data_IF_577862480143
#
_entry.id   IF_577862480143
#
_cell.length_a   1.000
_cell.length_b   1.000
_cell.length_c   1.000
_cell.angle_alpha   90.00
_cell.angle_beta   90.00
_cell.angle_gamma   90.00
#
_symmetry.space_group_name_H-M   'P 1'
#
loop_
_entity.id
_entity.type
_entity.pdbx_description
1 polymer ?
#
# COMPACT_ATOMS: atom_id res chain seq x y z
N UNK A 1 8.00 17.48 8.68
CA UNK A 1 6.95 16.82 7.81
C UNK A 1 7.26 15.05 7.50
N UNK A 2 8.33 15.11 6.50
CA UNK A 2 9.19 13.93 6.14
C UNK A 2 9.43 13.38 7.17
N UNK A 3 9.98 13.86 8.19
CA UNK A 3 10.62 12.64 9.44
C UNK A 3 9.68 12.18 10.02
N UNK A 4 8.57 13.08 9.92
CA UNK A 4 6.73 12.44 10.65
C UNK A 4 6.65 11.31 9.67
N UNK A 5 6.78 10.87 8.04
CA UNK A 5 6.36 10.25 7.50
C UNK A 5 7.89 9.07 7.66
N UNK A 6 8.56 9.14 7.92
CA UNK A 6 9.40 8.66 7.44
C UNK A 6 10.08 7.83 8.93
N UNK A 7 9.83 8.26 10.11
CA UNK A 7 10.11 7.71 12.25
C UNK A 7 8.92 7.19 12.48
N UNK A 8 7.53 7.65 11.61
CA UNK A 8 5.98 6.67 12.60
C UNK A 8 5.81 5.47 11.44
N UNK A 9 5.85 5.05 12.01
CA UNK A 9 5.65 3.24 11.73
C UNK A 9 4.03 3.33 11.08
N UNK A 10 2.92 3.76 11.38
CA UNK A 10 2.16 3.94 10.74
C UNK A 10 1.54 5.47 9.86
N UNK A 11 1.34 5.81 8.81
CA UNK A 11 0.36 6.70 8.29
C UNK A 11 -0.73 7.16 9.33
N UNK A 12 -0.96 8.51 8.99
CA UNK A 12 -2.26 9.00 9.42
C UNK A 12 -3.35 8.48 9.15
N UNK A 13 -3.49 8.35 7.62
CA UNK A 13 -4.41 7.55 7.10
C UNK A 13 -5.50 6.51 6.51
N UNK A 14 -3.87 5.23 7.73
CA UNK A 14 -4.19 4.16 7.71
C UNK A 14 -4.39 3.76 9.02
N UNK A 15 -4.82 4.62 10.34
CA UNK A 15 -5.20 4.16 11.51
C UNK A 15 -6.79 3.77 11.13
N UNK A 16 -6.94 2.76 12.22
CA UNK A 16 -7.88 1.96 11.71
C UNK A 16 -9.44 2.81 12.36
N UNK A 17 -10.83 2.47 11.49
CA UNK A 17 -11.95 3.06 11.89
C UNK A 17 -12.76 2.20 12.81
N UNK A 18 -13.02 2.38 13.86
CA UNK A 18 -13.32 2.16 14.99
C UNK A 18 -14.39 1.24 14.64
N UNK A 19 -15.20 1.60 13.65
CA UNK A 19 -16.84 0.92 13.12
C UNK A 19 -16.22 -0.42 12.54
N UNK A 20 -15.14 -0.82 12.00
CA UNK A 20 -14.85 -2.41 11.14
C UNK A 20 -14.29 -3.24 12.64
N UNK A 21 -15.41 -4.77 12.56
CA UNK A 21 -15.65 -5.42 13.74
C UNK A 21 -14.06 -6.59 13.14
N UNK A 22 -13.72 -6.65 12.36
CA UNK A 22 -12.51 -7.46 11.53
C UNK A 22 -11.49 -6.49 10.51
N UNK A 23 -10.18 -7.53 10.36
CA UNK A 23 -9.11 -6.59 9.95
C UNK A 23 -8.93 -7.42 8.46
N UNK A 24 -10.05 -7.95 7.90
CA UNK A 24 -9.96 -8.40 6.97
C UNK A 24 -9.48 -7.49 5.77
N UNK A 25 -10.32 -6.27 5.96
CA UNK A 25 -9.51 -5.32 5.00
C UNK A 25 -8.76 -4.45 5.62
N UNK A 26 -7.52 -4.09 5.22
CA UNK A 26 -6.13 -2.87 5.43
C UNK A 26 -6.47 -1.60 4.57
N UNK A 27 -6.55 -1.68 3.96
CA UNK A 27 -6.48 -0.47 2.69
C UNK A 27 -7.06 -0.38 1.41
N UNK A 28 -7.57 0.45 1.08
CA UNK A 28 -8.34 1.18 -0.15
C UNK A 28 -7.00 2.18 -0.72
N UNK A 29 -7.11 1.82 -2.11
CA UNK A 29 -6.17 2.85 -3.07
C UNK A 29 -5.65 2.97 -4.27
N UNK A 30 -6.27 4.38 -5.08
CA UNK A 30 -6.11 4.91 -6.29
C UNK A 30 -5.50 5.46 -6.46
N UNK A 31 -5.05 4.82 -8.16
CA UNK A 31 -3.76 5.51 -8.49
C UNK A 31 -4.25 6.42 -10.00
N UNK A 32 -3.75 7.41 -10.28
CA UNK A 32 -4.21 8.04 -11.81
C UNK A 32 -3.11 7.95 -12.43
N UNK A 33 -2.46 7.83 -13.42
CA UNK A 33 -1.29 8.15 -14.63
C UNK A 33 -1.66 8.94 -15.08
N UNK A 34 -1.32 10.02 -15.67
CA UNK A 34 -1.11 11.89 -16.30
C UNK A 34 0.66 12.04 -16.75
N UNK A 35 0.37 12.66 -18.06
CA UNK A 35 1.34 13.07 -18.78
C UNK A 35 0.84 14.46 -19.32
N UNK A 36 1.40 15.40 -19.14
CA UNK A 36 1.62 17.04 -19.51
C UNK A 36 1.41 17.07 -21.33
N UNK A 37 0.53 17.70 -21.42
CA UNK A 37 0.51 18.55 -22.82
C UNK A 37 1.69 19.04 -23.57
N UNK A 38 2.19 19.02 -24.48
CA UNK A 38 3.36 19.38 -25.22
C UNK A 38 4.57 19.23 -24.54
N UNK A 39 4.73 18.05 -23.56
CA UNK A 39 6.22 17.74 -22.98
C UNK A 39 6.18 15.93 -23.46
N UNK A 40 7.48 16.03 -24.25
CA UNK A 40 7.83 14.79 -23.55
C UNK A 40 7.64 13.60 -22.55
N UNK A 41 7.25 12.24 -22.95
CA UNK A 41 6.99 11.57 -22.10
C UNK A 41 8.23 11.44 -21.53
N UNK A 42 8.26 10.85 -19.87
CA UNK A 42 9.47 10.30 -18.94
C UNK A 42 10.25 9.11 -19.68
N UNK A 43 9.35 8.48 -20.49
CA UNK A 43 10.38 7.27 -21.21
C UNK A 43 11.27 7.99 -22.13
N UNK A 44 11.56 9.17 -22.51
CA UNK A 44 12.11 9.59 -23.64
C UNK A 44 13.62 10.31 -22.93
N UNK A 45 13.65 10.40 -21.71
CA UNK A 45 14.70 10.95 -21.21
C UNK A 45 15.15 12.05 -21.13
N UNK A 46 14.11 12.93 -22.15
CA UNK A 46 14.56 14.28 -21.88
C UNK A 46 14.65 15.84 -21.08
N UNK A 47 16.01 15.91 -20.88
CA UNK A 47 16.22 16.37 -19.24
C UNK A 47 15.39 17.76 -19.59
N UNK A 48 14.88 18.42 -20.91
CA UNK A 48 14.56 19.81 -20.59
C UNK A 48 12.72 19.63 -20.07
N UNK A 49 12.28 18.42 -20.50
CA UNK A 49 11.13 18.20 -20.00
C UNK A 49 10.89 17.81 -19.05
N UNK A 50 11.79 16.84 -18.22
CA UNK A 50 12.18 16.17 -16.81
C UNK A 50 11.74 17.42 -16.04
N UNK A 51 12.64 18.74 -16.06
CA UNK A 51 13.08 19.87 -15.51
C UNK A 51 11.68 20.46 -14.87
N UNK A 52 11.12 20.81 -16.67
CA UNK A 52 9.70 21.41 -16.49
C UNK A 52 8.58 20.49 -15.45
N UNK A 53 8.21 19.32 -15.61
CA UNK A 53 7.95 18.55 -15.35
C UNK A 53 8.11 18.82 -13.10
N UNK A 54 9.20 19.12 -12.89
CA UNK A 54 10.04 18.80 -11.23
C UNK A 54 9.18 20.51 -11.18
N UNK A 55 9.56 21.87 -12.01
CA UNK A 55 9.30 22.73 -12.08
C UNK A 55 7.85 23.07 -11.59
N UNK A 56 6.89 22.46 -12.88
CA UNK A 56 5.19 22.31 -12.24
C UNK A 56 5.28 21.99 -11.14
N UNK A 57 5.85 20.92 -10.53
CA UNK A 57 5.49 19.81 -9.18
C UNK A 57 5.86 20.91 -7.63
N UNK A 58 6.60 21.79 -8.21
CA UNK A 58 7.07 22.43 -7.24
C UNK A 58 5.93 23.34 -6.72
N UNK A 59 5.15 24.30 -8.01
CA UNK A 59 4.28 25.03 -7.90
C UNK A 59 2.28 24.46 -7.67
N UNK A 60 2.39 23.30 -7.68
CA UNK A 60 1.26 22.29 -7.33
C UNK A 60 0.93 22.67 -5.79
N UNK A 61 1.79 23.02 -5.10
CA UNK A 61 1.49 22.53 -3.37
C UNK A 61 0.31 24.05 -3.00
N UNK A 62 0.34 25.20 -3.34
CA UNK A 62 -0.69 25.91 -2.79
C UNK A 62 -2.10 25.60 -3.37
N UNK A 63 -2.23 25.59 -4.66
CA UNK A 63 -3.41 24.77 -5.29
C UNK A 63 -3.94 23.41 -5.12
N UNK A 64 -3.36 22.51 -4.81
CA UNK A 64 -3.35 21.19 -3.60
C UNK A 64 -4.19 21.75 -2.48
N UNK A 65 -3.74 22.37 -1.28
CA UNK A 65 -3.76 22.90 -0.35
C UNK A 65 -5.46 23.54 -0.64
N UNK A 66 -5.16 24.19 -1.33
CA UNK A 66 -6.70 25.42 -1.79
C UNK A 66 -7.84 24.00 -2.21
N UNK A 67 -7.65 23.07 -2.89
CA UNK A 67 -8.42 21.77 -3.45
C UNK A 67 -9.08 20.87 -1.97
N UNK A 68 -8.25 20.49 -1.08
CA UNK A 68 -8.52 19.82 -0.11
C UNK A 68 -8.14 19.66 1.56
N UNK A 69 -7.74 20.81 1.61
CA UNK A 69 -6.92 21.71 2.77
C UNK A 69 -6.23 21.71 3.47
N UNK A 70 -5.36 20.13 3.14
CA UNK A 70 -3.85 19.40 3.44
C UNK A 70 -3.15 20.58 3.12
N UNK A 71 -2.00 20.55 4.19
CA UNK A 71 -0.84 20.84 3.59
C UNK A 71 0.05 19.57 2.58
N UNK A 72 0.47 20.58 1.89
CA UNK A 72 1.73 19.47 1.10
C UNK A 72 3.29 19.58 1.22
N UNK A 73 4.06 18.91 0.90
CA UNK A 73 5.42 19.22 1.06
C UNK A 73 6.10 18.37 -0.64
N UNK A 74 6.97 18.95 -1.01
CA UNK A 74 7.48 18.65 -2.14
C UNK A 74 8.82 17.93 -2.25
N UNK A 75 9.51 16.66 -1.80
CA UNK A 75 10.46 16.22 -1.37
C UNK A 75 11.57 15.71 -2.60
N UNK A 76 12.24 16.53 -2.80
CA UNK A 76 13.02 15.91 -4.21
C UNK A 76 14.00 14.59 -3.49
N UNK A 77 13.78 13.52 -4.64
CA UNK A 77 14.26 12.55 -4.06
C UNK A 77 15.92 12.57 -4.44
N UNK A 78 16.74 13.52 -4.97
CA UNK A 78 18.00 13.45 -5.12
C UNK A 78 18.66 13.93 -3.43
N UNK A 79 17.18 14.33 -2.68
CA UNK A 79 17.81 14.24 -1.55
C UNK A 79 17.71 13.47 -0.02
N UNK A 80 17.27 12.65 -0.89
CA UNK A 80 17.10 11.53 0.21
C UNK A 80 18.29 10.45 0.04
N UNK A 81 18.58 9.82 1.13
CA UNK A 81 19.20 8.29 1.56
C UNK A 81 18.67 7.15 0.36
N UNK A 82 19.66 6.15 0.54
CA UNK A 82 19.01 5.09 -0.08
C UNK A 82 17.97 4.42 0.91
N UNK A 83 18.48 4.44 2.06
CA UNK A 83 17.49 3.78 3.21
C UNK A 83 15.94 4.59 3.53
N UNK A 84 16.06 6.12 3.32
CA UNK A 84 15.18 6.77 3.44
C UNK A 84 13.92 6.37 2.38
N UNK A 85 14.85 6.54 0.84
CA UNK A 85 13.85 5.88 -0.20
C UNK A 85 13.37 4.51 -0.02
N UNK A 86 14.11 3.61 0.27
CA UNK A 86 13.71 2.45 0.59
C UNK A 86 12.52 2.31 1.87
N UNK A 87 12.20 2.98 2.90
CA UNK A 87 11.25 3.36 3.55
C UNK A 87 9.75 3.55 2.83
N UNK A 88 10.19 4.57 2.49
CA UNK A 88 8.90 4.90 1.46
C UNK A 88 8.48 4.11 0.52
N UNK A 89 9.10 3.16 -0.13
CA UNK A 89 9.12 2.28 -0.96
C UNK A 89 7.83 1.01 0.32
N UNK A 90 8.54 0.80 1.30
CA UNK A 90 7.82 0.02 2.36
C UNK A 90 6.48 0.19 2.47
N UNK A 91 6.62 1.41 2.86
CA UNK A 91 5.82 2.41 3.32
C UNK A 91 4.66 2.84 2.23
N UNK A 92 4.60 2.20 1.21
CA UNK A 92 3.61 2.34 -0.21
C UNK A 92 3.44 3.52 -0.74
N UNK A 93 4.15 4.68 -0.11
CA UNK A 93 4.25 6.01 -0.52
C UNK A 93 5.06 6.24 -1.92
N UNK A 94 6.00 5.32 -2.44
CA UNK A 94 6.36 5.47 -3.65
C UNK A 94 6.89 3.86 -4.40
N UNK A 95 6.82 3.78 -5.71
CA UNK A 95 7.29 2.61 -6.00
C UNK A 95 8.28 2.16 -6.19
N UNK A 96 8.93 1.04 -6.54
CA UNK A 96 9.99 0.36 -6.49
C UNK A 96 10.79 1.22 -7.80
N UNK A 97 10.42 1.29 -8.14
CA UNK A 97 10.76 1.99 -9.99
C UNK A 97 11.18 3.71 -9.37
N UNK A 98 10.82 4.40 -8.57
CA UNK A 98 11.32 5.64 -7.85
C UNK A 98 12.67 5.40 -7.16
N UNK A 99 12.85 4.24 -6.99
CA UNK A 99 14.03 4.08 -5.52
C UNK A 99 15.47 4.35 -6.12
N UNK A 100 15.96 4.30 -7.79
CA UNK A 100 16.67 4.53 -8.13
C UNK A 100 16.93 5.96 -8.50
N UNK A 101 18.36 6.82 -8.03
CA UNK A 101 18.64 7.96 -8.28
C UNK A 101 19.02 8.70 -9.56
N UNK A 102 17.40 8.83 -9.80
CA UNK A 102 17.78 9.84 -11.59
C UNK A 102 17.26 11.10 -11.18
N UNK A 103 17.28 12.13 -11.80
CA UNK A 103 17.26 13.78 -11.41
C UNK A 103 16.06 14.06 -11.81
N UNK A 104 15.23 14.72 -11.12
CA UNK A 104 14.19 15.80 -11.23
C UNK A 104 12.96 14.68 -10.93
N UNK A 105 13.35 13.59 -9.64
CA UNK A 105 12.11 13.16 -9.37
C UNK A 105 12.06 13.49 -7.86
N UNK A 106 10.38 13.50 -7.37
CA UNK A 106 10.11 14.17 -6.11
C UNK A 106 8.77 13.36 -5.97
N UNK A 107 8.80 13.74 -4.73
CA UNK A 107 7.35 12.66 -4.32
C UNK A 107 6.62 14.04 -3.41
N UNK A 108 5.57 14.43 -4.07
CA UNK A 108 4.65 15.28 -3.30
C UNK A 108 3.63 14.71 -2.54
N UNK A 109 3.87 14.92 -0.94
CA UNK A 109 3.04 14.46 -0.02
C UNK A 109 2.12 15.31 0.65
N UNK A 110 1.15 15.06 1.10
CA UNK A 110 0.05 15.69 1.91
C UNK A 110 0.34 15.31 3.68
N UNK A 111 0.39 16.14 4.34
CA UNK A 111 0.89 16.14 5.46
C UNK A 111 0.24 15.01 6.86
N UNK A 112 -0.83 14.41 6.34
CA UNK A 112 -1.77 12.79 6.73
C UNK A 112 -0.85 11.82 5.91
N UNK A 113 -0.19 11.65 4.86
CA UNK A 113 0.44 10.94 3.72
C UNK A 113 -1.03 10.49 2.91
N UNK A 114 -2.16 10.90 3.23
CA UNK A 114 -3.34 9.99 2.72
C UNK A 114 -3.29 10.44 0.85
N UNK A 115 -2.92 11.08 0.58
CA UNK A 115 -2.14 11.39 -0.82
C UNK A 115 -0.76 11.56 -0.80
N UNK A 116 -0.11 10.83 -2.10
CA UNK A 116 1.10 11.06 -2.71
C UNK A 116 1.13 11.04 -4.26
N UNK A 117 1.92 12.14 -4.71
CA UNK A 117 2.33 12.55 -6.37
C UNK A 117 3.67 11.86 -6.38
N UNK A 118 3.69 10.97 -7.28
CA UNK A 118 5.11 10.57 -7.58
C UNK A 118 5.35 11.26 -9.37
N UNK A 119 6.42 11.73 -9.44
CA UNK A 119 6.94 12.98 -10.29
C UNK A 119 8.18 12.02 -10.97
N UNK A 120 7.74 12.15 -12.16
CA UNK A 120 8.55 11.73 -13.05
C UNK A 120 9.05 10.00 -13.01
N UNK A 121 8.02 9.56 -12.47
CA UNK A 121 7.93 7.91 -12.52
C UNK A 121 8.16 7.39 -14.00
N UNK A 122 7.19 6.36 -13.94
CA UNK A 122 6.72 6.04 -15.61
C UNK A 122 6.18 7.03 -16.30
N UNK A 123 5.36 7.84 -15.93
CA UNK A 123 4.54 8.88 -16.18
C UNK A 123 4.99 10.07 -15.60
N UNK A 124 4.74 11.61 -15.75
CA UNK A 124 5.28 12.69 -15.61
C UNK A 124 4.47 12.88 -14.01
N UNK A 125 3.18 12.54 -13.58
CA UNK A 125 2.40 12.43 -12.60
C UNK A 125 1.52 10.97 -12.54
N UNK A 126 1.84 10.23 -11.27
CA UNK A 126 1.09 9.64 -10.20
C UNK A 126 1.06 9.71 -8.94
N UNK A 127 -0.67 10.02 -9.59
CA UNK A 127 -1.73 10.19 -8.20
C UNK A 127 -2.14 9.54 -7.64
N UNK A 128 -1.72 9.03 -6.18
CA UNK A 128 -2.31 8.23 -5.40
C UNK A 128 -2.98 8.70 -4.28
N UNK A 129 -4.24 8.08 -4.31
CA UNK A 129 -4.92 8.42 -3.08
C UNK A 129 -5.16 7.23 -2.20
N UNK A 130 -5.13 7.11 -1.08
CA UNK A 130 -5.04 6.11 -0.21
C UNK A 130 -6.07 6.13 1.23
N UNK A 131 -7.29 5.42 1.66
CA UNK A 131 -7.87 5.29 2.58
C UNK A 131 -7.82 3.82 3.22
N UNK A 132 -8.12 3.74 4.56
CA UNK A 132 -8.33 2.74 5.42
C UNK A 132 -9.24 1.79 5.22
N UNK A 133 -9.43 0.73 5.28
CA UNK A 133 -10.69 -0.46 4.54
C UNK A 133 -11.28 -0.22 3.52
N UNK A 134 -12.32 -0.62 3.25
CA UNK A 134 -12.89 -0.64 1.88
C UNK A 134 -14.14 0.57 1.46
N UNK A 135 -12.78 1.41 1.33
CA UNK A 135 -13.08 3.22 1.01
C UNK A 135 -12.43 3.44 -0.62
N UNK A 136 -12.61 2.78 -1.49
CA UNK A 136 -12.44 2.85 -2.60
C UNK A 136 -13.13 4.23 -3.19
N UNK A 137 -14.25 4.35 -3.37
CA UNK A 137 -15.37 5.53 -3.76
C UNK A 137 -14.83 7.10 -3.03
N UNK A 138 -14.37 6.57 -1.77
CA UNK A 138 -14.20 8.16 -1.28
C UNK A 138 -12.57 8.50 -1.61
N UNK A 139 -11.27 7.25 -2.00
CA UNK A 139 -10.17 7.72 -2.55
C UNK A 139 -10.19 8.19 -3.81
N UNK A 140 -11.17 7.48 -4.72
CA UNK A 140 -11.48 8.24 -6.06
C UNK A 140 -11.65 9.25 -6.04
N UNK A 141 -13.22 9.58 -5.46
CA UNK A 141 -13.53 11.06 -4.84
C UNK A 141 -11.96 11.74 -4.70
N UNK A 142 -11.69 11.90 -3.80
CA UNK A 142 -10.37 12.37 -2.97
C UNK A 142 -9.09 12.69 -4.31
N UNK A 143 -9.38 11.81 -5.35
CA UNK A 143 -7.87 11.62 -6.04
C UNK A 143 -8.31 12.63 -7.41
N UNK A 144 -9.90 12.51 -7.78
CA UNK A 144 -10.26 13.33 -8.74
C UNK A 144 -9.98 14.87 -8.45
N UNK A 145 -10.74 14.78 -7.18
CA UNK A 145 -10.41 16.63 -6.50
C UNK A 145 -8.90 16.68 -6.66
N UNK A 146 -7.80 15.80 -6.57
CA UNK A 146 -6.51 16.27 -7.36
C UNK A 146 -6.10 16.85 -8.47
N UNK A 147 -6.64 15.64 -9.24
CA UNK A 147 -6.70 15.13 -10.46
C UNK A 147 -6.88 16.44 -10.82
N UNK A 148 -8.28 17.25 -10.75
CA UNK A 148 -8.56 18.39 -11.11
C UNK A 148 -8.04 19.50 -11.20
N UNK A 149 -7.45 20.10 -9.85
CA UNK A 149 -6.71 20.73 -8.99
C UNK A 149 -5.77 21.08 -9.91
N UNK A 150 -4.72 19.85 -10.40
CA UNK A 150 -3.66 20.43 -11.50
C UNK A 150 -4.41 20.35 -12.72
N UNK A 151 -4.81 19.87 -13.55
CA UNK A 151 -5.15 19.98 -14.71
C UNK A 151 -5.76 21.32 -15.16
N UNK A 152 -6.46 21.77 -14.06
CA UNK A 152 -7.17 23.22 -14.13
C UNK A 152 -6.04 24.21 -14.42
N UNK A 153 -4.84 24.21 -14.04
CA UNK A 153 -3.27 24.75 -14.29
C UNK A 153 -2.54 24.42 -15.31
N UNK A 154 -2.22 23.13 -15.86
CA UNK A 154 -1.35 22.51 -16.53
C UNK A 154 -2.63 20.82 -17.11
N UNK A 155 -2.62 21.39 -18.39
CA UNK A 155 -3.44 20.47 -19.14
C UNK A 155 -2.84 19.02 -19.55
N UNK A 156 -3.53 18.24 -19.48
CA UNK A 156 -3.16 16.71 -19.91
C UNK A 156 -2.99 16.45 -21.12
N UNK A 157 -2.13 15.27 -21.71
CA UNK A 157 -1.77 14.95 -23.24
C UNK A 157 -3.09 13.80 -22.96
N UNK A 158 -4.47 14.18 -23.37
CA UNK A 158 -5.86 13.40 -23.77
C UNK A 158 -5.39 13.40 -25.50
N UNK A 159 -6.50 12.13 -25.74
CA UNK A 159 -7.10 11.54 -26.87
C UNK A 159 -8.06 11.39 -26.81
N UNK A 160 -9.41 12.14 -27.51
CA UNK A 160 -10.57 11.36 -27.37
C UNK A 160 -11.19 9.92 -27.76
N UNK A 161 -10.10 9.19 -28.23
CA UNK A 161 -10.36 7.78 -28.60
C UNK A 161 -9.56 6.91 -27.67
N UNK A 162 -8.03 7.72 -27.40
CA UNK A 162 -7.33 6.57 -26.44
C UNK A 162 -7.40 7.19 -25.40
N UNK A 163 -7.97 8.57 -24.65
CA UNK A 163 -8.07 8.68 -23.08
C UNK A 163 -6.35 9.32 -22.81
N UNK A 164 -5.80 9.64 -21.57
CA UNK A 164 -5.00 10.05 -20.86
C UNK A 164 -3.94 9.12 -21.57
N UNK A 165 -2.96 9.80 -22.18
CA UNK A 165 -1.58 9.46 -22.95
C UNK A 165 -0.66 8.76 -21.95
N UNK A 166 -0.04 7.57 -21.92
CA UNK A 166 1.03 7.08 -21.40
C UNK A 166 2.00 6.57 -21.75
N UNK A 167 2.84 6.44 -21.51
CA UNK A 167 4.19 5.57 -21.76
C UNK A 167 3.91 4.17 -21.41
N UNK A 168 3.15 3.49 -20.72
CA UNK A 168 2.74 2.63 -20.20
C UNK A 168 1.61 1.79 -20.64
N UNK A 169 1.79 0.67 -21.66
CA UNK A 169 0.53 0.27 -22.28
C UNK A 169 -0.70 -0.24 -20.76
N UNK A 170 -0.11 -0.59 -19.60
CA UNK A 170 -1.26 -1.01 -18.71
C UNK A 170 -1.76 0.30 -18.28
N UNK A 171 -1.78 1.16 -18.71
CA UNK A 171 -2.22 2.58 -17.82
C UNK A 171 -3.08 3.20 -18.81
N UNK A 172 -2.97 3.11 -20.33
CA UNK A 172 -3.89 3.30 -21.14
C UNK A 172 -5.41 3.56 -21.29
N UNK A 173 -6.35 4.80 -21.54
CA UNK A 173 -7.43 4.84 -21.64
C UNK A 173 -7.54 5.77 -19.90
N UNK A 174 -8.00 5.13 -18.97
CA UNK A 174 -8.41 6.40 -17.56
C UNK A 174 -7.17 6.58 -16.68
N UNK A 175 -6.37 5.65 -16.96
CA UNK A 175 -4.96 5.84 -16.17
C UNK A 175 -4.90 5.49 -14.81
N UNK A 176 -6.44 4.91 -14.83
CA UNK A 176 -7.13 4.34 -12.99
C UNK A 176 -6.00 2.66 -12.96
N UNK A 177 -5.37 2.78 -11.61
CA UNK A 177 -5.01 1.37 -11.11
C UNK A 177 -5.91 1.63 -9.54
N UNK A 178 -7.12 0.99 -9.85
CA UNK A 178 -7.74 0.89 -8.20
C UNK A 178 -7.13 -0.49 -7.79
N UNK A 179 -7.24 -0.43 -6.28
CA UNK A 179 -6.45 -1.80 -5.57
C UNK A 179 -6.97 -1.60 -4.06
N UNK A 180 -7.53 -2.67 -3.56
CA UNK A 180 -7.33 -3.21 -2.03
C UNK A 180 -6.54 -3.87 -1.47
N UNK A 181 -6.12 -3.77 -0.26
CA UNK A 181 -5.21 -4.83 0.49
C UNK A 181 -6.16 -5.93 1.82
N UNK A 182 -6.09 -7.22 1.61
CA UNK A 182 -6.72 -7.78 2.53
C UNK A 182 -5.74 -8.43 3.32
N UNK A 183 -6.06 -8.94 3.99
CA UNK A 183 -5.47 -10.18 5.24
C UNK A 183 -6.61 -11.10 4.89
N UNK A 184 -5.82 -12.34 4.55
CA UNK A 184 -6.67 -13.70 4.01
C UNK A 184 -5.87 -14.73 5.14
N UNK A 185 -6.13 -15.04 6.31
CA UNK A 185 -5.33 -15.88 6.70
C UNK A 185 -5.99 -17.30 6.59
N UNK A 186 -7.58 -17.34 6.79
CA UNK A 186 -7.95 -18.54 6.91
C UNK A 186 -8.03 -19.05 5.58
N UNK A 187 -8.40 -18.75 4.34
CA UNK A 187 -8.14 -18.82 3.39
C UNK A 187 -6.68 -19.44 2.99
N UNK A 188 -5.77 -19.01 3.45
CA UNK A 188 -4.50 -19.42 3.36
C UNK A 188 -4.41 -20.86 4.37
N UNK A 189 -4.25 -20.62 5.13
CA UNK A 189 -4.53 -21.73 6.07
C UNK A 189 -4.92 -23.19 5.85
N UNK A 190 -6.15 -22.69 5.37
CA UNK A 190 -7.05 -23.68 4.30
C UNK A 190 -6.84 -24.14 3.00
N UNK A 191 -5.89 -23.48 2.70
CA UNK A 191 -5.49 -23.81 1.35
C UNK A 191 -6.20 -23.21 -0.15
N UNK A 192 -7.52 -22.70 0.58
CA UNK A 192 -8.87 -22.42 -0.80
C UNK A 192 -8.16 -21.09 -1.33
N UNK A 193 -6.76 -20.68 -0.78
CA UNK A 193 -6.59 -18.92 -1.19
C UNK A 193 -6.28 -19.81 -2.97
N UNK A 194 -5.45 -20.54 -3.16
CA UNK A 194 -4.64 -20.61 -4.69
C UNK A 194 -5.82 -21.23 -5.58
N UNK A 195 -7.42 -21.57 -5.41
CA UNK A 195 -7.73 -21.19 -6.35
C UNK A 195 -8.94 -19.79 -6.34
N UNK A 196 -8.96 -19.55 -5.16
CA UNK A 196 -9.33 -17.88 -5.03
C UNK A 196 -8.81 -16.80 -6.07
N UNK A 197 -7.51 -17.25 -6.22
CA UNK A 197 -6.63 -16.32 -6.78
C UNK A 197 -6.82 -16.62 -8.31
N UNK A 198 -6.80 -17.81 -8.59
CA UNK A 198 -7.35 -18.50 -9.98
C UNK A 198 -8.12 -17.51 -10.82
N UNK A 199 -9.51 -17.38 -9.57
CA UNK A 199 -10.84 -17.35 -10.08
C UNK A 199 -10.48 -15.80 -10.83
N UNK A 200 -10.04 -15.08 -9.68
CA UNK A 200 -9.87 -13.71 -9.65
C UNK A 200 -8.97 -13.36 -11.16
N UNK A 201 -8.03 -13.98 -11.31
CA UNK A 201 -7.39 -14.02 -12.98
C UNK A 201 -8.06 -13.83 -13.60
N UNK A 202 -9.15 -15.11 -13.76
CA UNK A 202 -9.48 -15.49 -14.78
C UNK A 202 -10.75 -13.86 -15.11
N UNK A 203 -11.07 -13.46 -14.20
CA UNK A 203 -12.22 -12.04 -14.12
C UNK A 203 -11.31 -10.90 -14.58
N UNK A 204 -9.94 -11.02 -15.21
CA UNK A 204 -9.33 -9.84 -15.47
C UNK A 204 -8.69 -8.85 -14.44
N UNK A 205 -8.14 -9.61 -13.34
CA UNK A 205 -7.62 -8.41 -12.29
C UNK A 205 -6.81 -9.54 -11.87
N UNK A 206 -5.53 -8.55 -11.13
CA UNK A 206 -4.33 -8.92 -10.34
C UNK A 206 -4.47 -9.21 -9.35
N UNK A 207 -3.89 -10.18 -8.55
CA UNK A 207 -3.19 -10.73 -7.75
C UNK A 207 -1.76 -10.88 -6.88
N UNK A 208 -1.21 -10.00 -5.83
CA UNK A 208 -0.15 -10.00 -5.68
C UNK A 208 0.05 -9.85 -4.11
N UNK A 209 1.18 -10.67 -3.16
CA UNK A 209 1.30 -10.16 -2.12
C UNK A 209 2.14 -8.69 -1.29
N UNK A 210 2.37 -8.89 -0.33
CA UNK A 210 2.84 -7.71 0.35
C UNK A 210 3.95 -6.56 -0.51
N UNK A 211 5.28 -8.06 -1.24
CA UNK A 211 5.88 -7.04 -1.57
C UNK A 211 6.12 -6.80 -2.95
N UNK A 212 5.22 -6.99 -4.33
CA UNK A 212 4.66 -6.79 -5.26
C UNK A 212 4.34 -7.71 -6.39
N UNK A 213 4.85 -7.74 -7.53
CA UNK A 213 4.32 -8.63 -8.29
C UNK A 213 5.34 -9.84 -8.51
N UNK A 214 4.71 -10.81 -8.29
CA UNK A 214 5.34 -12.68 -8.36
C UNK A 214 6.05 -12.78 -7.03
N UNK A 215 5.73 -12.02 -5.75
CA UNK A 215 6.09 -11.88 -4.80
C UNK A 215 5.29 -12.93 -3.83
N UNK A 216 5.77 -13.94 -3.09
CA UNK A 216 5.00 -14.49 -1.86
C UNK A 216 4.44 -13.67 -0.73
N UNK A 217 2.96 -13.77 -0.53
CA UNK A 217 2.12 -13.66 0.07
C UNK A 217 2.49 -13.78 1.52
N UNK A 218 3.62 -12.65 1.75
CA UNK A 218 3.77 -13.18 3.24
C UNK A 218 3.12 -12.49 4.34
N UNK A 219 2.76 -13.11 5.83
CA UNK A 219 1.97 -12.33 6.48
C UNK A 219 0.21 -13.03 6.32
N UNK A 220 0.13 -13.27 4.76
CA UNK A 220 -1.24 -13.92 4.71
C UNK A 220 -1.84 -12.42 3.90
N UNK A 221 -1.08 -11.03 3.59
CA UNK A 221 -1.35 -10.27 2.88
C UNK A 221 -1.82 -10.31 1.10
N UNK A 222 -2.71 -9.80 0.59
CA UNK A 222 -3.06 -9.81 -0.61
C UNK A 222 -3.53 -8.50 -0.94
N UNK A 223 -3.01 -7.88 -2.64
CA UNK A 223 -3.23 -6.88 -3.05
C UNK A 223 -4.13 -7.19 -4.27
N UNK A 224 -5.69 -6.87 -4.36
CA UNK A 224 -6.30 -7.26 -5.47
C UNK A 224 -6.57 -6.01 -6.38
N UNK A 225 -6.26 -5.84 -7.70
CA UNK A 225 -6.20 -5.02 -8.83
C UNK A 225 -6.96 -4.89 -10.19
N UNK A 226 -7.52 -4.18 -10.28
CA UNK A 226 -8.02 -3.99 -11.92
C UNK A 226 -6.81 -4.07 -12.64
N UNK A 227 -6.77 -4.74 -13.98
CA UNK A 227 -5.36 -4.76 -15.18
C UNK A 227 -6.34 -3.57 -16.37
N UNK A 228 -7.62 -3.86 -16.50
CA UNK A 228 -8.40 -3.06 -17.67
C UNK A 228 -8.68 -1.71 -17.07
N UNK A 229 -8.24 -0.84 -17.70
CA UNK A 229 -8.22 0.29 -18.19
C UNK A 229 -8.76 1.40 -19.01
N UNK A 230 -9.15 0.42 -20.03
CA UNK A 230 -9.51 1.31 -21.47
C UNK A 230 -10.78 0.62 -21.84
N UNK A 231 -11.77 1.14 -22.58
CA UNK A 231 -13.29 1.08 -22.72
C UNK A 231 -14.48 0.77 -21.84
N UNK A 232 -13.81 0.64 -20.24
CA UNK A 232 -14.70 0.93 -18.80
C UNK A 232 -13.98 2.36 -18.57
N UNK A 233 -15.46 2.91 -17.79
CA UNK A 233 -15.24 3.86 -16.73
C UNK A 233 -14.44 4.05 -15.71
N UNK A 234 -14.12 4.83 -14.97
CA UNK A 234 -14.01 4.46 -13.65
C UNK A 234 -14.02 4.22 -12.87
N UNK A 235 -15.33 4.52 -12.60
CA UNK A 235 -16.44 4.31 -11.61
C UNK A 235 -17.13 3.19 -11.57
N UNK A 236 -17.60 2.63 -13.40
CA UNK A 236 -17.66 1.14 -12.99
C UNK A 236 -16.59 0.18 -12.25
N UNK A 237 -15.27 0.15 -12.70
CA UNK A 237 -14.30 -0.31 -12.36
C UNK A 237 -14.19 -0.24 -11.06
N UNK A 238 -14.52 0.60 -10.25
CA UNK A 238 -14.49 1.30 -8.59
C UNK A 238 -15.74 0.17 -8.65
N UNK A 239 -16.69 -0.06 -8.85
CA UNK A 239 -17.87 -0.76 -8.38
C UNK A 239 -17.83 -2.48 -8.79
N UNK A 240 -17.10 -2.43 -10.40
CA UNK A 240 -17.13 -3.83 -9.84
C UNK A 240 -15.54 -4.67 -9.06
N UNK A 241 -14.95 -4.00 -8.80
CA UNK A 241 -13.75 -4.09 -7.92
C UNK A 241 -14.09 -4.45 -6.39
N UNK A 242 -15.40 -3.36 -6.24
CA UNK A 242 -15.76 -3.29 -4.42
C UNK A 242 -16.60 -4.58 -4.61
N UNK A 243 -17.34 -5.07 -5.65
CA UNK A 243 -18.49 -6.32 -5.22
C UNK A 243 -17.57 -7.38 -5.30
N UNK A 244 -16.38 -7.47 -6.34
CA UNK A 244 -15.45 -8.65 -6.35
C UNK A 244 -14.64 -9.05 -4.74
N UNK A 245 -14.02 -7.71 -4.27
CA UNK A 245 -13.42 -7.56 -2.82
C UNK A 245 -14.52 -8.08 -1.60
N UNK A 246 -15.77 -7.77 -1.62
CA UNK A 246 -17.12 -8.18 -1.15
C UNK A 246 -16.97 -9.71 -0.72
N UNK A 247 -17.31 -10.02 -2.19
CA UNK A 247 -17.00 -11.67 -1.94
C UNK A 247 -15.94 -12.48 -1.61
N UNK A 248 -14.79 -11.88 -1.51
CA UNK A 248 -13.59 -12.23 -0.95
C UNK A 248 -13.80 -12.05 0.36
N UNK A 249 -14.11 -10.60 1.35
CA UNK A 249 -14.52 -10.91 2.48
C UNK A 249 -15.44 -11.62 3.07
N UNK A 250 -16.71 -12.28 2.40
CA UNK A 250 -17.43 -13.58 2.52
C UNK A 250 -16.61 -14.90 2.76
N UNK A 251 -16.19 -14.97 1.91
CA UNK A 251 -15.50 -16.32 1.91
C UNK A 251 -14.40 -16.50 2.44
N UNK A 252 -13.69 -15.30 3.20
CA UNK A 252 -12.87 -15.24 4.25
C UNK A 252 -13.32 -15.55 5.75
N UNK A 253 -14.16 -14.85 5.78
CA UNK A 253 -15.43 -14.99 7.01
C UNK A 253 -15.73 -16.59 7.06
N UNK A 254 -16.43 -16.86 6.28
CA UNK A 254 -17.06 -18.11 5.92
C UNK A 254 -15.84 -19.18 5.81
N UNK A 255 -14.41 -18.94 5.48
CA UNK A 255 -13.44 -19.82 5.75
C UNK A 255 -12.88 -20.40 7.66
N UNK A 256 -12.52 -18.31 7.68
CA UNK A 256 -12.76 -18.88 9.65
C UNK A 256 -13.56 -19.66 10.32
N UNK A 257 -14.93 -19.18 10.11
CA UNK A 257 -15.90 -20.20 10.63
C UNK A 257 -16.01 -21.30 10.26
N UNK A 258 -15.40 -22.11 9.20
CA UNK A 258 -14.98 -23.56 8.61
C UNK A 258 -13.90 -24.24 9.74
N UNK A 259 -13.09 -23.26 9.75
CA UNK A 259 -11.59 -23.63 10.89
C UNK A 259 -11.92 -23.82 12.65
N UNK A 260 -13.07 -22.46 12.39
CA UNK A 260 -13.85 -23.04 14.45
C UNK A 260 -14.29 -24.09 14.66
N UNK A 261 -15.19 -24.50 13.77
CA UNK A 261 -16.51 -25.68 13.76
C UNK A 261 -15.65 -27.01 13.42
N UNK A 262 -14.80 -26.77 12.28
CA UNK A 262 -13.99 -28.52 12.58
C UNK A 262 -12.76 -28.90 13.44
N UNK A 263 -12.18 -27.68 13.66
CA UNK A 263 -11.09 -28.12 14.82
C UNK A 263 -10.68 -26.99 15.51
N UNK A 264 -11.35 -26.86 16.21
CA UNK A 264 -10.98 -25.83 17.23
C UNK A 264 -9.67 -25.83 18.36
N UNK A 265 -9.31 -26.65 18.62
CA UNK A 265 -8.47 -26.84 19.47
C UNK A 265 -6.87 -26.84 18.92
N UNK A 266 -6.97 -27.33 17.61
CA UNK A 266 -5.74 -27.13 16.69
C UNK A 266 -5.92 -26.10 16.17
N UNK A 267 -7.08 -25.18 15.35
CA UNK A 267 -6.60 -23.94 15.66
C UNK A 267 -6.39 -23.05 16.78
N UNK A 268 -6.23 -23.27 17.56
CA UNK A 268 -6.20 -22.51 19.24
C UNK A 268 -4.84 -22.73 19.64
N UNK A 269 -4.49 -23.90 19.45
CA UNK A 269 -2.41 -24.58 19.36
C UNK A 269 -1.98 -23.38 18.59
N UNK A 270 -2.42 -23.42 16.81
CA UNK A 270 -1.51 -22.93 16.42
C UNK A 270 -1.10 -21.55 16.50
N UNK A 271 -2.47 -20.90 16.94
CA UNK A 271 -2.93 -19.29 17.06
C UNK A 271 -1.60 -18.99 18.66
N UNK A 272 -1.95 -20.07 19.68
CA UNK A 272 -1.06 -19.61 21.08
C UNK A 272 0.16 -20.45 20.68
N UNK A 273 0.92 -20.98 19.52
CA UNK A 273 2.24 -21.16 19.74
C UNK A 273 2.73 -20.00 19.02
N UNK A 274 1.89 -19.46 18.11
CA UNK A 274 2.37 -18.17 17.04
C UNK A 274 2.61 -16.95 17.93
N UNK A 275 1.73 -16.54 19.33
CA UNK A 275 1.54 -15.97 20.03
C UNK A 275 2.83 -16.04 21.01
N UNK A 276 3.13 -17.18 21.64
CA UNK A 276 4.29 -17.58 22.28
C UNK A 276 5.84 -17.31 21.97
N UNK A 277 5.71 -18.08 20.76
CA UNK A 277 6.51 -17.82 19.99
C UNK A 277 7.13 -15.96 19.79
N UNK A 278 6.10 -15.00 19.45
CA UNK A 278 6.45 -13.88 19.38
C UNK A 278 6.61 -13.32 20.72
N UNK A 279 6.11 -13.85 21.35
CA UNK A 279 6.18 -13.17 22.88
C UNK A 279 7.63 -13.16 23.45
N UNK A 280 8.21 -14.59 23.07
CA UNK A 280 9.11 -14.78 23.95
C UNK A 280 10.39 -15.23 23.13
N UNK A 281 10.28 -15.25 22.15
CA UNK A 281 11.47 -15.18 20.63
C UNK A 281 12.58 -14.20 21.04
N UNK A 282 14.41 -14.40 20.63
CA UNK A 282 14.89 -13.55 20.82
C UNK A 282 15.44 -12.79 19.56
N UNK A 283 15.25 -13.85 18.39
CA UNK A 283 15.43 -13.59 17.43
C UNK A 283 14.27 -14.39 16.10
N UNK A 284 13.96 -13.77 15.71
CA UNK A 284 12.99 -14.03 14.26
C UNK A 284 12.85 -13.23 13.32
N UNK A 285 13.17 -14.00 11.82
CA UNK A 285 13.20 -13.50 10.58
C UNK A 285 12.18 -12.93 10.06
N UNK A 286 12.32 -11.95 9.44
CA UNK A 286 11.52 -11.00 8.50
C UNK A 286 9.97 -12.06 8.18
N UNK A 287 10.28 -13.59 7.39
CA UNK A 287 8.60 -13.90 7.40
C UNK A 287 8.20 -14.67 7.79
N UNK A 288 9.27 -15.06 9.22
CA UNK A 288 8.68 -15.85 10.55
C UNK A 288 7.73 -14.67 11.23
N UNK A 289 8.24 -13.46 11.38
CA UNK A 289 7.48 -12.77 11.92
C UNK A 289 5.75 -12.28 11.14
N UNK A 290 6.16 -12.14 10.26
CA UNK A 290 4.55 -11.50 9.36
C UNK A 290 4.05 -13.01 9.12
N UNK A 291 4.57 -13.98 9.18
CA UNK A 291 3.53 -15.44 9.36
C UNK A 291 2.81 -15.26 11.03
N UNK A 292 3.51 -15.08 11.87
CA UNK A 292 3.28 -15.46 13.02
C UNK A 292 2.38 -14.12 13.56
N UNK A 293 2.47 -12.83 12.80
CA UNK A 293 1.78 -11.55 13.07
C UNK A 293 0.58 -11.47 12.55
N UNK A 294 0.47 -12.09 11.38
CA UNK A 294 -0.63 -13.16 10.88
C UNK A 294 -2.02 -13.92 11.04
N UNK A 295 -1.21 -14.74 12.72
CA UNK A 295 -1.65 -15.87 13.23
C UNK A 295 -2.00 -15.00 14.39
N UNK A 296 -0.97 -14.24 15.11
CA UNK A 296 -1.85 -13.58 16.05
C UNK A 296 -3.43 -12.45 15.70
N UNK A 297 -3.31 -12.06 14.53
CA UNK A 297 -4.45 -11.07 13.99
C UNK A 297 -5.37 -11.92 13.91
N UNK A 298 -5.44 -12.95 13.21
CA UNK A 298 -6.27 -13.70 13.23
C UNK A 298 -6.68 -14.33 14.69
N UNK A 299 -5.74 -15.03 15.37
CA UNK A 299 -6.74 -15.13 16.84
C UNK A 299 -7.51 -14.02 17.78
N UNK A 300 -7.19 -12.87 17.32
CA UNK A 300 -7.80 -11.62 18.16
C UNK A 300 -8.98 -11.35 17.58
N UNK A 301 -9.03 -11.06 15.92
CA UNK A 301 -9.97 -11.57 15.33
C UNK A 301 -11.07 -12.50 15.77
N UNK A 302 -10.87 -13.73 16.11
CA UNK A 302 -11.41 -14.59 16.42
C UNK A 302 -11.73 -14.87 18.56
N UNK A 303 -11.72 -13.46 18.90
CA UNK A 303 -11.53 -13.63 20.60
C UNK A 303 -11.11 -14.96 20.89
N UNK A 304 -9.78 -15.84 20.29
CA UNK A 304 -9.09 -16.90 21.00
C UNK A 304 -8.13 -16.02 21.77
N UNK A 305 -7.06 -15.14 21.12
CA UNK A 305 -6.23 -14.62 21.47
C UNK A 305 -6.43 -12.91 22.83
N UNK A 306 -5.80 -12.60 23.42
CA UNK A 306 -6.18 -11.68 24.10
C UNK A 306 -5.85 -10.51 23.04
N UNK A 307 -6.84 -9.33 22.84
CA UNK A 307 -6.69 -7.89 22.34
C UNK A 307 -5.63 -7.06 22.71
N UNK A 308 -5.53 -6.85 21.27
CA UNK A 308 -4.20 -5.60 20.61
C UNK A 308 -4.84 -4.45 20.44
N UNK A 309 -3.86 -3.02 20.43
CA UNK A 309 -5.03 -2.03 19.70
C UNK A 309 -4.99 -2.41 18.45
N UNK A 310 -6.09 -1.45 18.08
CA UNK A 310 -6.76 -2.10 16.41
C UNK A 310 -5.58 -1.54 15.40
N UNK A 311 -4.10 -0.72 16.20
CA UNK A 311 -3.76 0.15 15.03
C UNK A 311 -2.28 -1.52 14.87
N UNK A 312 -2.30 -2.44 16.07
CA UNK A 312 -0.88 -2.63 16.64
C UNK A 312 -0.41 -3.53 15.25
N UNK A 313 -1.22 -4.68 15.20
CA UNK A 313 -1.26 -5.62 13.73
C UNK A 313 -0.63 -4.69 12.40
N UNK A 314 -0.78 -3.63 11.98
CA UNK A 314 -0.90 -2.88 10.84
C UNK A 314 0.67 -1.40 11.42
N UNK A 315 0.70 -1.44 12.13
CA UNK A 315 2.39 -1.36 12.87
C UNK A 315 3.41 -2.45 13.11
N UNK A 316 3.11 -3.54 13.72
CA UNK A 316 4.12 -4.30 13.39
C UNK A 316 3.99 -4.83 12.31
N UNK A 317 3.43 -4.81 11.22
CA UNK A 317 3.95 -5.14 9.64
C UNK A 317 4.56 -4.27 9.01
N UNK A 318 4.35 -3.14 9.74
CA UNK A 318 5.41 -1.61 8.95
C UNK A 318 6.79 -1.87 9.95
N UNK A 319 6.90 -2.15 10.90
CA UNK A 319 7.84 -1.93 11.90
C UNK A 319 9.01 -3.20 11.68
N UNK A 320 8.55 -4.52 11.45
CA UNK A 320 9.45 -5.98 11.17
C UNK A 320 9.88 -5.52 10.24
N UNK A 321 9.61 -5.21 8.72
CA UNK A 321 10.16 -5.03 8.03
C UNK A 321 11.63 -4.62 7.67
N UNK A 322 12.50 -4.51 7.02
CA UNK A 322 14.32 -4.74 7.23
C UNK A 322 14.67 -2.96 6.87
N UNK A 323 13.85 -2.27 6.06
CA UNK A 323 14.49 -1.23 5.68
C UNK A 323 13.98 -0.13 6.77
N UNK A 324 12.63 -0.18 7.25
CA UNK A 324 12.36 0.37 8.45
C UNK A 324 12.64 0.21 9.86
N UNK A 325 12.74 -1.32 9.86
CA UNK A 325 13.64 -1.66 11.56
C UNK A 325 15.16 -0.92 11.23
N UNK A 326 15.74 -0.96 10.40
CA UNK A 326 16.95 -0.39 10.06
C UNK A 326 16.82 1.29 10.77
N UNK A 327 16.03 1.64 10.21
CA UNK A 327 15.91 3.23 10.16
C UNK A 327 15.18 3.20 11.49
N UNK A 328 14.48 2.88 11.86
CA UNK A 328 13.93 3.15 13.43
C UNK A 328 14.75 2.61 14.65
N UNK A 329 15.87 1.67 14.47
CA UNK A 329 16.85 1.57 15.05
C UNK A 329 18.06 2.98 15.57
N UNK A 330 17.87 3.79 13.93
CA UNK A 330 19.39 4.87 13.86
C UNK A 330 20.73 4.18 13.99
N UNK A 331 20.41 2.80 13.24
CA UNK A 331 21.83 2.11 12.69
C UNK A 331 22.14 1.31 11.77
N UNK A 332 22.35 1.57 10.37
CA UNK A 332 22.53 1.00 8.85
C UNK A 332 23.26 0.16 8.71
N UNK A 333 24.36 -0.34 9.96
CA UNK A 333 25.17 -1.10 9.17
C UNK A 333 24.69 -2.49 10.36
N UNK A 334 23.81 -2.73 10.33
CA UNK A 334 23.10 -4.18 11.11
C UNK A 334 22.85 -5.55 9.60
N UNK A 335 23.85 -6.22 10.60
CA UNK A 335 23.67 -7.62 9.69
C UNK A 335 22.62 -8.26 9.72
N UNK A 336 22.23 -8.95 8.64
CA UNK A 336 20.66 -9.75 9.00
C UNK A 336 20.38 -10.67 10.23
N UNK A 337 21.34 -10.96 11.10
CA UNK A 337 20.89 -11.72 12.59
C UNK A 337 20.59 -10.40 13.34
N UNK A 338 21.41 -9.46 13.11
CA UNK A 338 21.42 -8.13 14.61
C UNK A 338 19.63 -8.11 14.12
N UNK A 339 19.46 -7.93 12.64
CA UNK A 339 17.70 -7.35 12.52
C UNK A 339 16.72 -8.18 12.93
N UNK A 340 17.21 -9.51 13.13
CA UNK A 340 16.04 -10.65 13.88
C UNK A 340 16.35 -10.41 14.80
N UNK A 341 17.13 -10.34 15.60
CA UNK A 341 17.26 -9.81 17.21
C UNK A 341 17.07 -8.41 17.50
N UNK A 342 16.69 -7.75 16.68
CA UNK A 342 16.10 -6.46 17.15
C UNK A 342 14.76 -6.59 16.73
N UNK A 343 14.16 -6.88 15.35
CA UNK A 343 12.87 -7.40 15.16
C UNK A 343 12.18 -8.17 15.95
N UNK A 344 12.94 -9.50 17.13
CA UNK A 344 12.05 -9.76 18.20
C UNK A 344 11.65 -9.36 19.01
N UNK A 345 13.09 -8.12 19.60
CA UNK A 345 12.92 -7.18 20.70
C UNK A 345 11.74 -6.21 20.63
N UNK A 346 11.84 -5.58 19.17
CA UNK A 346 10.73 -4.42 19.52
C UNK A 346 9.11 -5.04 19.35
N UNK A 347 8.51 -6.54 18.48
CA UNK A 347 7.41 -7.27 18.68
C UNK A 347 7.50 -7.50 20.21
N UNK A 348 8.29 -8.22 21.16
CA UNK A 348 8.13 -8.49 22.35
C UNK A 348 7.63 -6.82 23.24
N UNK A 349 7.88 -6.03 22.78
CA UNK A 349 7.99 -4.56 23.45
C UNK A 349 6.28 -4.25 23.19
N UNK A 350 5.83 -4.28 22.36
CA UNK A 350 4.44 -4.01 21.89
C UNK A 350 3.90 -5.07 22.04
N UNK A 351 3.63 -6.25 22.55
CA UNK A 351 3.01 -7.73 23.02
C UNK A 351 2.87 -7.11 24.12
N UNK A 352 3.51 -6.44 25.04
CA UNK A 352 3.66 -6.47 26.24
C UNK A 352 3.06 -4.82 26.83
N UNK A 353 2.55 -4.30 26.15
CA UNK A 353 1.84 -2.78 26.18
C UNK A 353 0.54 -3.71 25.56
#
# INVERSE_FOLDING_TARGET
MLDTILDSPLSQWLRHDTDATDHIVISSRIRLARNFDGLLFTNRNDISALEKVNAISRGLLQPLKEADGHQYSNISLEQLSQSERAVLVEKHLMSPALEEKLPYRNLVVSNDASIVIMVNEEDHLRIQSMASGLQLKQAYNHAVQIDKAIEAKHPYAFDERFGYLTACPTNVGTGLRASVMLHLPALTMSGRITRLIRSIIQLGYSVRGLYGEGSEALGAIYQISNQRTMGISEEATIEQLTKIVEGIIAEERKARQSLLHNDKEGLEDVLWRSYGVLQYARRVNGKEALTKLSDIQLGVDLDILPPWGNDTFNELVAITRPNFLTKYLGNEDLTEADRDSYRAKVIRQKLLK
#
